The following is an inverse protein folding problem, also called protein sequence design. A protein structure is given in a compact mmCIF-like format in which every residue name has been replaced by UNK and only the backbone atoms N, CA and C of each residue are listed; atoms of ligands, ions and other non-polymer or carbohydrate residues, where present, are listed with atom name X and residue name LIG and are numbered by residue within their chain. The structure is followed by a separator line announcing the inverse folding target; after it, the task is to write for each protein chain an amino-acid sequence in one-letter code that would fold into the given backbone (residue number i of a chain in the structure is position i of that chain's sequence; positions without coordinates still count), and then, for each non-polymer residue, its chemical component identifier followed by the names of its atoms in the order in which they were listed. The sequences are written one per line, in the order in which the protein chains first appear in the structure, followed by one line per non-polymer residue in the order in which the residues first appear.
data_IF_897422339618
#
_entry.id   IF_897422339618
#
_cell.length_a   1.000
_cell.length_b   1.000
_cell.length_c   1.000
_cell.angle_alpha   90.00
_cell.angle_beta   90.00
_cell.angle_gamma   90.00
#
_symmetry.space_group_name_H-M   'P 1'
#
loop_
_entity.id
_entity.type
_entity.pdbx_description
1 polymer ?
#
# COMPACT_ATOMS: atom_id res chain seq x y z
N UNK A 1 -26.98 11.89 38.10
CA UNK A 1 -28.03 12.49 37.18
C UNK A 1 -28.05 11.72 36.25
N UNK A 2 -29.36 10.71 35.96
CA UNK A 2 -29.82 9.95 34.55
C UNK A 2 -30.48 11.89 33.85
N UNK A 3 -29.81 11.96 33.25
CA UNK A 3 -30.15 13.29 32.07
C UNK A 3 -31.81 12.74 31.20
N UNK A 4 -33.25 13.35 31.48
CA UNK A 4 -33.99 12.52 30.63
C UNK A 4 -33.66 13.30 29.20
N UNK A 5 -33.35 12.00 28.62
CA UNK A 5 -33.81 12.47 27.10
C UNK A 5 -34.86 13.04 26.54
N UNK A 6 -34.76 14.16 25.49
CA UNK A 6 -35.96 14.72 24.74
C UNK A 6 -36.91 13.68 24.15
N UNK A 7 -37.68 14.00 23.98
CA UNK A 7 -38.59 13.26 22.33
C UNK A 7 -37.72 13.20 21.18
N UNK A 8 -37.79 14.62 20.93
CA UNK A 8 -36.51 15.14 19.69
C UNK A 8 -35.23 14.57 19.53
N UNK A 9 -34.73 14.52 20.04
CA UNK A 9 -33.48 13.75 20.73
C UNK A 9 -33.33 11.91 20.05
N UNK A 10 -34.58 11.42 20.29
CA UNK A 10 -34.85 9.94 19.59
C UNK A 10 -35.18 10.25 18.11
N UNK A 11 -35.83 11.08 17.50
CA UNK A 11 -36.00 11.30 16.44
C UNK A 11 -35.35 11.06 15.51
N UNK A 12 -34.59 12.35 16.26
CA UNK A 12 -33.19 12.51 15.39
C UNK A 12 -31.60 11.58 15.21
N UNK A 13 -31.90 10.91 16.41
CA UNK A 13 -31.17 10.17 16.45
C UNK A 13 -31.24 8.54 15.16
N UNK A 14 -32.68 8.31 15.18
CA UNK A 14 -33.70 7.74 14.00
C UNK A 14 -32.60 8.28 12.48
N UNK A 15 -33.64 9.32 12.39
CA UNK A 15 -33.09 10.03 11.15
C UNK A 15 -31.55 10.18 10.80
N UNK A 16 -30.55 10.43 11.74
CA UNK A 16 -29.07 10.11 11.35
C UNK A 16 -28.54 8.48 11.06
N UNK A 17 -29.71 7.39 11.80
CA UNK A 17 -29.15 6.14 11.73
C UNK A 17 -29.80 5.88 9.90
N UNK A 18 -31.02 6.62 10.05
CA UNK A 18 -31.59 6.25 8.34
C UNK A 18 -30.66 7.04 7.20
N UNK A 19 -30.10 7.91 7.57
CA UNK A 19 -28.71 9.00 6.47
C UNK A 19 -27.84 8.05 6.30
N UNK A 20 -27.29 7.47 7.21
CA UNK A 20 -26.10 6.31 7.38
C UNK A 20 -26.74 5.33 6.44
N UNK A 21 -27.30 4.69 6.80
CA UNK A 21 -28.28 3.69 6.20
C UNK A 21 -28.06 3.95 3.61
N UNK A 22 -28.98 5.03 4.22
CA UNK A 22 -28.83 5.69 2.90
C UNK A 22 -27.30 5.87 1.90
N UNK A 23 -26.21 5.98 2.87
CA UNK A 23 -24.69 5.95 2.17
C UNK A 23 -24.84 4.80 1.87
N UNK A 24 -24.96 3.81 3.01
CA UNK A 24 -24.77 2.44 3.04
C UNK A 24 -25.17 1.76 1.91
N UNK A 25 -26.46 1.89 1.02
CA UNK A 25 -27.04 2.14 0.17
C UNK A 25 -26.59 2.37 -1.42
N UNK A 26 -25.14 3.00 -1.13
CA UNK A 26 -24.80 4.09 -2.12
C UNK A 26 -25.61 5.41 -2.91
N UNK A 27 -26.68 5.46 -2.24
CA UNK A 27 -27.47 7.14 -2.31
C UNK A 27 -27.20 7.55 -1.62
N UNK A 28 -26.09 8.26 -1.98
CA UNK A 28 -25.11 9.63 -1.51
C UNK A 28 -25.46 10.57 -0.96
N UNK A 29 -26.35 11.24 -2.22
CA UNK A 29 -27.45 11.86 -2.32
C UNK A 29 -28.30 12.12 -1.70
N UNK A 30 -29.08 11.29 -1.31
CA UNK A 30 -30.02 11.35 -0.25
C UNK A 30 -29.93 11.14 0.93
N UNK A 31 -28.48 10.74 1.49
CA UNK A 31 -27.92 10.70 2.68
C UNK A 31 -27.40 11.92 3.03
N UNK A 32 -26.89 12.83 2.13
CA UNK A 32 -26.13 14.47 1.80
C UNK A 32 -27.51 14.90 2.23
N UNK A 33 -28.81 14.98 1.39
CA UNK A 33 -29.47 15.81 2.03
C UNK A 33 -30.01 15.56 3.47
N UNK A 34 -30.03 14.12 3.67
CA UNK A 34 -31.05 14.12 4.90
C UNK A 34 -29.71 14.96 5.98
N UNK A 35 -28.69 14.49 5.78
CA UNK A 35 -27.97 14.95 6.80
C UNK A 35 -27.77 16.52 6.90
N UNK A 36 -28.12 17.16 6.22
CA UNK A 36 -28.48 19.00 6.10
C UNK A 36 -29.60 19.51 6.59
N UNK A 37 -31.01 18.60 6.54
CA UNK A 37 -31.80 18.25 7.18
C UNK A 37 -32.01 18.18 8.52
N UNK A 38 -31.20 17.39 8.62
CA UNK A 38 -30.83 17.14 10.34
C UNK A 38 -29.82 18.57 11.32
N UNK A 39 -28.82 18.70 10.15
CA UNK A 39 -27.93 19.90 10.78
C UNK A 39 -28.90 21.38 10.63
N UNK A 40 -29.60 21.07 10.04
CA UNK A 40 -30.62 22.91 9.91
C UNK A 40 -31.26 22.77 11.18
N UNK A 41 -31.89 21.92 11.72
CA UNK A 41 -32.77 21.19 12.73
C UNK A 41 -32.09 21.31 14.17
N UNK A 42 -31.11 20.89 14.00
CA UNK A 42 -29.72 20.42 14.85
C UNK A 42 -28.17 20.77 14.81
N UNK A 43 -27.98 22.26 14.64
CA UNK A 43 -26.81 22.14 14.06
C UNK A 43 -25.38 21.80 14.69
N UNK A 44 -25.61 21.50 16.27
CA UNK A 44 -24.80 20.90 17.30
C UNK A 44 -24.25 19.81 17.45
N UNK A 45 -25.42 19.07 17.10
CA UNK A 45 -25.60 17.92 17.08
C UNK A 45 -24.08 16.81 16.51
N UNK A 46 -23.39 16.30 17.53
CA UNK A 46 -22.38 15.66 17.60
C UNK A 46 -22.15 14.18 16.23
N UNK A 47 -23.08 13.62 16.81
CA UNK A 47 -23.34 12.50 15.79
C UNK A 47 -23.73 12.83 14.11
N UNK A 48 -24.43 13.98 13.96
CA UNK A 48 -24.78 14.26 12.51
C UNK A 48 -23.76 14.52 12.12
N UNK A 49 -23.10 15.37 12.37
CA UNK A 49 -21.73 16.27 12.44
C UNK A 49 -20.62 15.28 11.65
N UNK A 50 -20.02 14.36 12.81
CA UNK A 50 -19.69 13.39 12.58
C UNK A 50 -19.81 12.29 11.04
N UNK A 51 -20.91 11.63 11.17
CA UNK A 51 -21.54 11.27 10.20
C UNK A 51 -21.31 11.54 9.16
N UNK A 52 -22.09 13.02 9.20
CA UNK A 52 -22.13 13.91 8.04
C UNK A 52 -20.48 14.32 7.43
N UNK A 53 -19.48 14.34 8.35
CA UNK A 53 -17.85 14.43 7.64
C UNK A 53 -17.59 13.38 7.05
N UNK A 54 -17.87 12.32 7.65
CA UNK A 54 -17.86 10.68 7.02
C UNK A 54 -17.86 11.32 5.73
N UNK A 55 -19.54 10.49 5.34
CA UNK A 55 -20.14 10.83 3.95
C UNK A 55 -18.98 11.72 3.37
N UNK A 56 -18.87 12.97 3.47
CA UNK A 56 -18.25 13.94 2.70
C UNK A 56 -17.01 13.32 2.45
N UNK A 57 -16.66 12.69 3.19
CA UNK A 57 -15.12 12.26 2.90
C UNK A 57 -14.70 11.15 1.79
N UNK A 58 -16.06 10.43 2.40
CA UNK A 58 -16.59 9.36 0.94
C UNK A 58 -16.51 9.68 -0.45
N UNK A 59 -17.03 10.66 -0.43
CA UNK A 59 -17.81 11.25 -1.73
C UNK A 59 -16.35 12.19 -2.01
N UNK A 60 -15.36 12.25 -1.46
CA UNK A 60 -14.28 13.11 -1.93
C UNK A 60 -14.44 14.96 -1.10
N UNK A 61 -15.43 14.82 -0.75
CA UNK A 61 -16.02 16.28 -1.21
C UNK A 61 -14.83 16.97 0.57
N UNK A 62 -13.48 17.01 0.25
CA UNK A 62 -12.34 17.03 1.26
C UNK A 62 -12.71 18.21 2.27
N UNK A 63 -12.58 19.62 1.20
CA UNK A 63 -12.96 20.72 1.97
C UNK A 63 -14.05 20.87 2.56
N UNK A 64 -15.28 20.45 2.17
CA UNK A 64 -16.28 20.19 3.23
C UNK A 64 -16.41 19.50 4.18
N UNK A 65 -15.88 17.82 4.37
CA UNK A 65 -15.62 17.25 5.25
C UNK A 65 -14.48 17.89 6.44
N UNK A 66 -13.42 18.67 6.31
CA UNK A 66 -12.65 19.46 6.72
C UNK A 66 -13.45 20.52 7.59
N UNK A 67 -14.18 21.45 6.64
CA UNK A 67 -15.18 22.35 7.61
C UNK A 67 -16.33 21.91 8.96
N UNK A 68 -16.76 20.73 8.26
CA UNK A 68 -17.66 19.80 9.54
C UNK A 68 -17.09 19.22 9.91
N UNK A 69 -15.99 18.90 10.07
CA UNK A 69 -15.53 18.12 11.55
C UNK A 69 -14.85 19.56 12.07
N UNK A 70 -14.53 20.67 11.55
CA UNK A 70 -14.03 21.37 12.42
C UNK A 70 -15.27 21.82 13.27
N UNK A 71 -16.17 22.30 12.83
CA UNK A 71 -17.34 22.44 13.72
C UNK A 71 -18.54 21.26 14.35
N UNK A 72 -18.02 20.45 14.56
CA UNK A 72 -17.89 19.01 15.50
C UNK A 72 -16.77 19.08 16.67
N UNK A 73 -15.70 19.64 16.19
CA UNK A 73 -14.53 20.37 17.29
C UNK A 73 -14.84 21.41 18.23
N UNK A 74 -15.54 22.34 17.28
CA UNK A 74 -15.76 23.74 17.90
C UNK A 74 -17.22 23.41 19.20
N UNK A 75 -18.13 22.86 18.94
CA UNK A 75 -19.04 22.96 19.69
C UNK A 75 -18.78 21.32 20.65
N UNK A 76 -17.99 20.22 20.49
CA UNK A 76 -17.73 18.95 21.63
C UNK A 76 -16.38 19.26 21.79
N UNK A 77 -15.69 20.32 22.03
CA UNK A 77 -14.05 20.40 22.48
C UNK A 77 -13.28 19.27 23.24
N UNK A 78 -14.33 18.94 24.02
CA UNK A 78 -14.38 17.17 25.33
C UNK A 78 -14.49 16.09 24.27
N UNK A 79 -14.58 16.33 23.03
CA UNK A 79 -14.57 14.90 22.69
C UNK A 79 -13.66 14.46 21.17
N UNK A 80 -12.91 13.67 21.50
CA UNK A 80 -11.51 13.18 20.77
C UNK A 80 -11.83 12.88 19.17
N UNK A 81 -13.07 12.39 19.15
CA UNK A 81 -13.68 11.58 18.00
C UNK A 81 -13.33 12.29 16.71
N UNK A 82 -13.75 14.16 17.32
CA UNK A 82 -13.54 14.98 16.33
C UNK A 82 -12.53 15.24 15.57
N UNK A 83 -11.51 15.80 16.32
CA UNK A 83 -10.06 15.76 15.99
C UNK A 83 -9.10 14.29 15.12
N UNK A 84 -10.26 12.88 15.68
CA UNK A 84 -9.38 11.94 15.44
C UNK A 84 -9.95 11.48 13.45
N UNK A 85 -10.80 12.50 13.61
CA UNK A 85 -11.51 12.38 11.52
C UNK A 85 -10.60 13.23 11.84
N UNK A 86 -10.82 14.15 11.72
CA UNK A 86 -10.11 15.06 11.04
C UNK A 86 -8.98 15.07 10.91
N UNK A 87 -8.12 14.63 11.72
CA UNK A 87 -6.54 13.73 11.58
C UNK A 87 -6.47 12.71 10.67
N UNK A 88 -7.36 12.16 10.79
CA UNK A 88 -7.42 10.87 9.32
C UNK A 88 -7.63 11.61 7.74
N UNK A 89 -8.09 12.15 7.49
CA UNK A 89 -8.49 12.72 6.62
C UNK A 89 -7.25 13.65 5.83
N UNK A 90 -6.84 14.67 7.06
CA UNK A 90 -5.49 15.03 6.58
C UNK A 90 -4.21 14.13 6.67
N UNK A 91 -4.50 12.94 7.39
CA UNK A 91 -3.38 12.04 6.88
C UNK A 91 -3.66 11.57 5.39
N UNK A 92 -4.76 11.57 5.24
CA UNK A 92 -5.01 10.81 3.17
C UNK A 92 -4.57 11.97 3.20
N UNK A 93 -4.70 13.12 2.90
CA UNK A 93 -4.25 14.31 2.17
C UNK A 93 -2.73 14.82 2.26
N UNK A 94 -2.36 13.76 2.89
CA UNK A 94 -0.54 13.88 3.10
C UNK A 94 -0.03 15.00 4.00
N UNK A 95 -0.69 15.78 5.36
CA UNK A 95 -0.78 17.13 5.60
C UNK A 95 -0.28 16.23 7.10
N UNK A 96 0.34 16.05 6.73
CA UNK A 96 1.17 15.14 8.68
C UNK A 96 1.21 15.72 9.45
N UNK A 97 2.27 16.95 9.51
CA UNK A 97 2.24 17.82 10.35
C UNK A 97 1.10 18.75 11.41
N UNK A 98 -0.20 19.04 10.32
CA UNK A 98 -1.51 19.05 11.05
C UNK A 98 -2.56 18.20 11.37
N UNK A 99 -1.99 17.22 10.91
CA UNK A 99 -2.54 15.30 11.32
C UNK A 99 -2.09 14.93 12.64
N UNK A 100 -1.00 15.45 12.95
CA UNK A 100 -0.32 15.34 14.32
C UNK A 100 -1.05 15.77 15.34
N UNK A 101 -1.27 17.15 15.21
CA UNK A 101 -1.65 18.28 15.75
C UNK A 101 -2.80 17.76 16.34
N UNK A 102 -3.75 17.24 15.48
CA UNK A 102 -4.99 16.46 15.76
C UNK A 102 -5.25 15.41 16.88
N UNK A 103 -3.78 14.19 16.15
CA UNK A 103 -4.28 13.41 17.35
C UNK A 103 -3.56 13.47 18.36
N UNK A 104 -2.44 14.22 18.65
CA UNK A 104 -1.82 14.92 20.18
C UNK A 104 -3.28 15.40 20.84
N UNK A 105 -3.98 16.31 20.48
CA UNK A 105 -4.97 16.83 20.67
C UNK A 105 -6.57 16.18 21.30
N UNK A 106 -6.66 14.99 20.67
CA UNK A 106 -7.23 13.89 20.49
C UNK A 106 -6.66 13.02 22.21
N UNK A 107 -5.41 13.11 21.81
CA UNK A 107 -4.71 12.38 23.15
C UNK A 107 -4.66 13.23 24.69
N UNK A 108 -5.16 14.58 24.33
CA UNK A 108 -4.81 15.62 25.30
C UNK A 108 -6.30 15.23 25.92
N UNK A 109 -7.52 14.94 25.43
CA UNK A 109 -8.96 14.60 25.87
C UNK A 109 -8.44 13.41 26.27
N UNK A 110 -8.20 12.44 25.52
CA UNK A 110 -8.71 10.80 26.06
C UNK A 110 -6.74 10.09 25.60
N UNK A 111 -6.12 10.24 26.35
CA UNK A 111 -4.67 9.20 26.71
C UNK A 111 -4.50 8.25 26.46
N UNK A 112 -5.67 7.33 26.02
CA UNK A 112 -5.35 5.97 26.28
C UNK A 112 -5.95 5.23 24.95
N UNK A 113 -6.51 6.66 24.00
CA UNK A 113 -7.25 6.37 23.34
C UNK A 113 -6.83 5.51 21.82
N UNK A 114 -7.01 4.17 21.41
CA UNK A 114 -6.33 3.42 20.58
C UNK A 114 -6.34 4.16 19.40
N UNK A 115 -7.36 3.87 19.09
CA UNK A 115 -7.18 4.83 17.35
C UNK A 115 -6.41 6.69 17.13
N UNK A 116 -6.29 7.02 18.19
CA UNK A 116 -5.70 8.34 18.34
C UNK A 116 -3.85 7.83 18.06
N UNK A 117 -3.65 6.88 19.36
CA UNK A 117 -2.38 6.63 19.27
C UNK A 117 -2.17 5.72 17.95
N UNK A 118 -3.01 4.79 17.49
CA UNK A 118 -2.84 4.14 15.34
C UNK A 118 -2.34 5.44 14.74
N UNK A 119 -3.24 6.91 14.59
CA UNK A 119 -3.06 7.58 13.47
C UNK A 119 -1.86 8.02 14.01
N UNK A 120 -1.38 8.44 15.53
CA UNK A 120 -0.45 9.30 15.35
C UNK A 120 1.04 8.57 15.08
N UNK A 121 0.99 7.05 14.98
CA UNK A 121 2.09 6.15 15.26
C UNK A 121 2.08 6.39 13.59
N UNK A 122 0.82 6.10 12.50
CA UNK A 122 1.25 6.15 11.13
C UNK A 122 1.85 7.26 10.66
N UNK A 123 1.53 8.93 11.12
CA UNK A 123 1.98 9.78 11.19
C UNK A 123 3.23 10.26 11.52
N UNK A 124 4.04 9.68 12.52
CA UNK A 124 5.52 9.44 12.72
C UNK A 124 5.94 8.69 12.43
N UNK A 125 5.57 7.38 11.42
CA UNK A 125 6.03 6.78 10.78
C UNK A 125 6.79 7.45 9.72
N UNK A 126 5.56 8.17 8.89
CA UNK A 126 5.49 9.15 7.46
C UNK A 126 6.44 10.14 8.06
N UNK A 127 6.87 10.81 9.19
CA UNK A 127 7.42 11.73 9.25
C UNK A 127 9.32 11.33 9.53
N UNK A 128 9.36 9.92 9.78
CA UNK A 128 10.78 9.24 9.86
C UNK A 128 11.34 8.90 11.28
N UNK A 129 10.30 9.25 12.47
CA UNK A 129 10.47 9.17 13.83
C UNK A 129 9.59 7.61 14.08
N UNK A 130 10.73 6.89 13.71
CA UNK A 130 9.95 5.43 14.16
C UNK A 130 10.15 4.59 15.68
N UNK A 131 10.84 5.16 16.26
CA UNK A 131 11.20 4.73 17.37
C UNK A 131 9.78 5.62 18.64
N UNK A 132 8.83 6.94 18.10
CA UNK A 132 7.97 7.31 18.59
C UNK A 132 7.29 6.41 18.32
N UNK A 133 6.64 6.70 16.59
CA UNK A 133 5.59 5.48 16.13
C UNK A 133 5.50 4.06 16.79
N UNK A 134 6.51 3.45 17.23
CA UNK A 134 6.28 2.11 18.12
C UNK A 134 6.08 2.11 18.92
N UNK A 135 6.29 3.22 20.15
CA UNK A 135 5.60 3.44 21.37
C UNK A 135 4.01 3.44 20.81
N UNK A 136 3.79 4.31 20.42
CA UNK A 136 2.16 4.75 20.08
C UNK A 136 1.55 3.75 19.73
N UNK A 137 2.05 2.46 18.43
CA UNK A 137 1.23 1.30 17.91
C UNK A 137 1.01 0.73 19.09
N UNK A 138 2.20 0.35 19.95
CA UNK A 138 2.43 -0.81 21.09
C UNK A 138 1.10 -0.18 22.00
N UNK A 139 0.74 1.04 22.31
CA UNK A 139 -0.56 1.44 23.43
C UNK A 139 -1.85 1.11 21.89
N UNK A 140 -1.95 2.18 20.86
CA UNK A 140 -3.06 1.91 19.72
C UNK A 140 -3.42 0.05 19.41
N UNK A 141 -2.38 -0.87 19.36
CA UNK A 141 -2.99 -2.21 18.99
C UNK A 141 -3.05 -3.21 20.48
N UNK A 142 -2.84 -2.51 21.43
CA UNK A 142 -2.49 -3.65 23.03
C UNK A 142 -3.41 -4.56 22.81
N UNK A 143 -5.16 -3.51 23.17
CA UNK A 143 -6.21 -4.90 22.92
C UNK A 143 -6.52 -4.87 21.59
N UNK A 144 -6.31 -4.55 20.35
CA UNK A 144 -6.83 -4.03 19.05
C UNK A 144 -5.95 -4.95 17.86
N UNK A 145 -5.21 -4.95 18.30
CA UNK A 145 -3.99 -5.97 17.48
C UNK A 145 -5.31 -7.10 16.08
N UNK A 146 -6.45 -7.61 16.91
CA UNK A 146 -7.25 -8.71 16.19
C UNK A 146 -8.47 -7.59 15.88
N UNK A 147 -8.94 -7.35 14.62
CA UNK A 147 -10.34 -6.97 14.10
C UNK A 147 -10.85 -8.00 13.14
N UNK A 148 -12.66 -8.23 13.06
CA UNK A 148 -13.06 -8.79 12.19
C UNK A 148 -14.07 -7.73 11.62
N UNK A 149 -13.71 -7.78 10.04
CA UNK A 149 -14.64 -7.10 9.45
C UNK A 149 -15.68 -7.34 9.54
N UNK A 150 -16.80 -6.77 9.08
CA UNK A 150 -17.94 -7.46 8.90
C UNK A 150 -18.54 -8.06 7.97
N UNK A 151 -19.41 -8.75 7.54
CA UNK A 151 -19.77 -10.29 6.42
C UNK A 151 -21.21 -9.53 6.31
N UNK A 152 -21.37 -9.40 4.90
CA UNK A 152 -22.74 -9.18 5.04
C UNK A 152 -23.05 -10.13 3.34
N UNK A 153 -22.34 -11.30 3.18
CA UNK A 153 -22.83 -12.59 2.28
C UNK A 153 -24.37 -13.00 2.80
N UNK A 154 -24.73 -13.62 1.97
CA UNK A 154 -25.74 -14.95 2.17
C UNK A 154 -25.47 -16.32 2.70
N UNK A 155 -24.67 -16.80 2.43
CA UNK A 155 -23.57 -18.26 2.40
C UNK A 155 -23.14 -17.95 3.36
N UNK A 156 -22.58 -19.09 3.93
CA UNK A 156 -21.40 -19.56 5.06
C UNK A 156 -20.39 -18.70 4.46
N UNK A 157 -19.43 -18.23 5.11
CA UNK A 157 -18.61 -17.51 4.44
C UNK A 157 -16.93 -18.33 4.39
N UNK A 158 -16.00 -18.04 3.49
CA UNK A 158 -14.90 -18.45 4.13
C UNK A 158 -14.25 -17.19 5.05
N UNK A 159 -13.95 -18.01 5.92
CA UNK A 159 -13.01 -17.36 7.11
C UNK A 159 -11.82 -17.16 6.67
N UNK A 160 -11.24 -15.99 6.49
CA UNK A 160 -9.54 -15.85 6.26
C UNK A 160 -9.36 -14.93 7.36
N UNK A 161 -7.74 -15.26 7.97
CA UNK A 161 -6.94 -14.23 8.34
C UNK A 161 -6.02 -13.44 7.33
N UNK A 162 -6.30 -12.11 7.67
CA UNK A 162 -5.40 -11.10 7.14
C UNK A 162 -4.26 -10.78 7.68
N UNK A 163 -2.83 -11.12 7.48
CA UNK A 163 -1.64 -10.67 8.42
C UNK A 163 -1.29 -9.09 8.15
N UNK A 164 -1.12 -8.18 8.29
CA UNK A 164 -1.04 -6.77 8.22
C UNK A 164 0.11 -6.67 9.14
N UNK A 165 1.20 -5.47 8.61
CA UNK A 165 1.80 -4.87 9.46
C UNK A 165 1.16 -3.29 9.70
N UNK A 166 1.86 -2.82 11.16
CA UNK A 166 1.02 -1.74 11.28
C UNK A 166 1.42 -0.69 10.35
N UNK A 167 3.02 -0.23 10.38
CA UNK A 167 4.41 0.02 9.58
C UNK A 167 3.93 0.39 8.14
N UNK A 168 2.61 -0.13 7.25
CA UNK A 168 2.61 -0.26 6.02
C UNK A 168 3.60 -1.12 5.57
N UNK A 169 3.50 -0.62 3.94
CA UNK A 169 4.26 -1.82 3.10
C UNK A 169 2.97 -2.79 2.83
N UNK A 170 1.28 -2.93 3.25
CA UNK A 170 0.82 -4.03 3.19
C UNK A 170 0.22 -4.28 1.73
N UNK A 171 -0.04 -5.34 1.02
CA UNK A 171 -0.83 -5.40 0.07
C UNK A 171 -2.71 -4.74 0.05
N UNK A 172 -2.73 -3.95 -0.62
CA UNK A 172 -4.31 -3.74 -0.59
C UNK A 172 -5.07 -4.44 -1.07
N UNK A 173 -5.87 -5.37 -0.22
CA UNK A 173 -7.10 -6.22 -0.66
C UNK A 173 -8.00 -6.19 -0.86
N UNK A 174 -8.47 -4.53 -0.86
CA UNK A 174 -10.21 -4.84 -0.49
C UNK A 174 -10.89 -5.05 -2.08
N UNK A 175 -9.78 -4.97 -3.19
CA UNK A 175 -10.17 -5.27 -4.61
C UNK A 175 -10.56 -6.53 -4.69
N UNK A 176 -9.83 -7.57 -4.04
CA UNK A 176 -10.70 -8.99 -4.10
C UNK A 176 -10.92 -10.04 -2.79
N UNK A 177 -10.62 -9.38 -1.97
CA UNK A 177 -11.59 -9.59 -0.50
C UNK A 177 -12.94 -8.58 -0.31
N UNK A 178 -13.99 -9.60 -1.11
CA UNK A 178 -14.93 -9.18 -0.57
C UNK A 178 -15.74 -9.49 0.41
N UNK A 179 -16.86 -8.36 1.13
CA UNK A 179 -17.12 -8.87 2.38
C UNK A 179 -18.38 -9.93 1.99
N UNK A 180 -18.56 -10.07 0.76
CA UNK A 180 -19.95 -11.02 0.53
C UNK A 180 -19.47 -12.68 0.23
N UNK A 181 -18.01 -12.52 0.28
CA UNK A 181 -17.26 -14.08 -0.15
C UNK A 181 -16.47 -14.55 1.55
N UNK A 182 -16.03 -13.20 1.58
CA UNK A 182 -14.99 -13.58 2.99
C UNK A 182 -15.55 -13.19 4.71
N UNK A 183 -15.45 -13.70 5.35
CA UNK A 183 -15.24 -13.67 6.92
C UNK A 183 -13.68 -12.87 7.14
N UNK A 184 -13.26 -12.45 7.34
CA UNK A 184 -12.09 -12.06 7.12
C UNK A 184 -11.87 -10.84 8.61
N UNK A 185 -10.67 -11.86 8.99
CA UNK A 185 -10.19 -11.62 10.43
C UNK A 185 -8.83 -10.76 10.10
N UNK A 186 -8.45 -9.34 10.11
CA UNK A 186 -7.50 -8.70 10.12
C UNK A 186 -6.25 -8.85 11.25
N UNK A 187 -5.01 -9.23 11.43
CA UNK A 187 -3.95 -8.93 12.42
C UNK A 187 -3.18 -8.35 12.31
N UNK A 188 -3.03 -7.48 12.74
CA UNK A 188 -1.47 -6.43 13.01
C UNK A 188 -0.66 -7.20 13.95
N UNK A 189 0.38 -7.72 12.81
CA UNK A 189 1.25 -8.93 13.43
C UNK A 189 2.22 -8.35 14.79
N UNK A 190 2.44 -7.24 14.43
CA UNK A 190 3.63 -6.58 15.27
C UNK A 190 3.01 -6.86 16.75
N UNK A 191 1.90 -6.43 16.83
CA UNK A 191 1.76 -5.54 17.99
C UNK A 191 0.31 -7.06 18.68
N UNK A 192 0.35 -8.56 17.91
CA UNK A 192 -0.30 -9.54 18.39
C UNK A 192 0.27 -10.32 19.77
N UNK A 193 -0.21 -10.02 20.77
CA UNK A 193 -0.20 -11.17 22.02
C UNK A 193 -0.09 -12.44 21.50
N UNK A 194 1.29 -13.23 21.36
CA UNK A 194 0.93 -14.81 20.98
C UNK A 194 0.35 -15.80 22.22
N UNK A 195 -0.21 -15.05 23.23
CA UNK A 195 -1.08 -15.86 23.85
C UNK A 195 -2.76 -15.91 23.45
N UNK A 196 -2.84 -15.07 23.01
CA UNK A 196 -4.32 -14.89 21.94
C UNK A 196 -4.84 -15.96 21.35
N UNK A 197 -5.97 -16.60 21.54
CA UNK A 197 -6.19 -17.81 20.47
C UNK A 197 -6.66 -17.11 19.16
N UNK A 198 -6.08 -17.52 17.60
CA UNK A 198 -6.35 -16.98 16.83
C UNK A 198 -7.78 -17.46 16.26
N UNK A 199 -8.83 -15.98 15.64
CA UNK A 199 -10.10 -16.91 15.30
C UNK A 199 -10.42 -17.78 14.24
N UNK A 200 -10.95 -18.58 14.35
CA UNK A 200 -11.46 -19.73 12.94
C UNK A 200 -11.21 -18.93 11.42
N UNK A 201 -10.03 -19.80 11.25
CA UNK A 201 -10.06 -19.58 9.69
C UNK A 201 -9.80 -21.03 9.28
N UNK A 202 -9.93 -20.57 7.83
CA UNK A 202 -9.60 -21.76 6.78
C UNK A 202 -8.63 -21.71 5.67
N UNK A 203 -8.36 -20.24 5.63
CA UNK A 203 -6.75 -19.57 4.70
C UNK A 203 -6.42 -18.45 5.84
N UNK A 204 -4.88 -18.47 5.54
CA UNK A 204 -4.39 -17.32 5.78
C UNK A 204 -3.72 -16.67 4.31
N UNK A 205 -3.96 -14.98 4.45
CA UNK A 205 -3.53 -14.06 3.57
C UNK A 205 -2.45 -13.12 4.11
N UNK A 206 -1.00 -13.49 3.91
CA UNK A 206 -0.13 -12.58 4.70
C UNK A 206 0.00 -11.87 3.09
N UNK A 207 -0.36 -9.65 3.58
CA UNK A 207 -0.55 -8.96 3.05
C UNK A 207 0.54 -8.09 3.56
N UNK A 208 2.07 -8.34 4.26
CA UNK A 208 2.85 -8.04 4.51
C UNK A 208 3.69 -8.45 3.02
N UNK A 209 4.25 -7.15 2.64
CA UNK A 209 4.73 -7.31 1.16
C UNK A 209 5.94 -7.04 1.44
N UNK A 210 6.51 -5.87 1.84
CA UNK A 210 8.09 -5.27 1.90
C UNK A 210 8.84 -5.44 3.12
N UNK A 211 9.51 -6.43 2.63
CA UNK A 211 10.53 -6.80 3.49
C UNK A 211 11.46 -6.03 3.93
N UNK A 212 12.10 -4.99 3.31
CA UNK A 212 13.04 -4.07 3.82
C UNK A 212 12.05 -3.17 4.85
N UNK A 213 10.89 -2.71 5.05
CA UNK A 213 10.30 -2.03 6.04
C UNK A 213 9.45 -3.10 7.18
N UNK A 214 9.23 -4.03 6.60
CA UNK A 214 8.47 -4.64 7.51
C UNK A 214 8.72 -5.90 8.31
N UNK A 215 10.32 -6.13 8.34
CA UNK A 215 10.80 -7.41 8.53
C UNK A 215 10.25 -8.07 10.02
N UNK A 216 10.52 -7.13 11.20
CA UNK A 216 9.60 -7.82 12.49
C UNK A 216 8.18 -8.05 12.40
N UNK A 217 7.55 -7.40 11.61
CA UNK A 217 6.12 -7.79 11.24
C UNK A 217 6.25 -9.50 10.40
N UNK A 218 7.05 -9.30 9.77
CA UNK A 218 7.26 -10.49 8.60
C UNK A 218 7.51 -11.69 9.86
N UNK A 219 8.79 -11.34 10.55
CA UNK A 219 8.80 -12.61 11.56
C UNK A 219 7.91 -12.99 12.34
N UNK A 220 6.94 -12.09 12.71
CA UNK A 220 5.65 -11.87 13.79
C UNK A 220 4.68 -13.11 13.36
N UNK A 221 4.68 -12.96 11.68
CA UNK A 221 3.53 -13.43 10.93
C UNK A 221 4.19 -14.78 10.94
N UNK A 222 5.74 -14.96 10.37
CA UNK A 222 6.29 -16.39 10.28
C UNK A 222 6.16 -17.46 11.84
N UNK A 223 5.80 -16.50 12.89
CA UNK A 223 5.77 -17.36 14.24
C UNK A 223 4.01 -17.60 14.23
N UNK A 224 3.22 -16.69 14.04
CA UNK A 224 1.60 -17.10 13.80
C UNK A 224 1.38 -17.90 13.02
N UNK A 225 1.85 -18.26 11.79
CA UNK A 225 1.51 -19.32 11.07
C UNK A 225 2.11 -20.34 11.32
N UNK A 226 2.72 -20.28 12.11
CA UNK A 226 3.66 -22.26 12.58
C UNK A 226 2.22 -22.36 14.01
N UNK A 227 1.32 -21.79 14.33
CA UNK A 227 0.26 -22.12 14.90
C UNK A 227 -0.86 -22.61 14.72
N UNK A 228 -0.86 -23.09 13.31
CA UNK A 228 -1.63 -23.43 12.27
C UNK A 228 -1.19 -24.10 11.32
N UNK A 229 -2.56 -25.13 10.88
CA UNK A 229 -2.64 -25.82 9.58
C UNK A 229 -3.19 -25.28 8.60
N UNK A 230 -3.42 -24.37 8.60
CA UNK A 230 -4.61 -23.48 7.37
C UNK A 230 -3.22 -22.98 6.14
N UNK A 231 -3.81 -23.29 5.31
CA UNK A 231 -2.81 -22.65 4.31
C UNK A 231 -2.51 -21.51 4.18
N UNK A 232 -1.46 -20.92 3.64
CA UNK A 232 -1.01 -19.77 3.54
C UNK A 232 -1.01 -19.49 1.92
N UNK A 233 -1.13 -17.93 1.60
CA UNK A 233 -0.89 -17.12 0.61
C UNK A 233 0.28 -16.21 1.42
N UNK A 234 1.37 -16.40 0.30
CA UNK A 234 2.80 -15.51 0.48
C UNK A 234 3.31 -16.00 1.77
N UNK A 235 3.83 -17.16 2.21
CA UNK A 235 4.80 -17.56 3.37
C UNK A 235 5.89 -16.12 3.58
N UNK A 236 5.25 -15.40 4.98
CA UNK A 236 6.49 -14.76 5.13
C UNK A 236 7.48 -14.89 5.04
N UNK A 237 8.32 -16.08 4.97
CA UNK A 237 9.96 -16.62 4.89
C UNK A 237 10.23 -16.12 3.17
N UNK A 238 8.96 -16.43 2.71
CA UNK A 238 9.68 -16.25 1.15
C UNK A 238 9.46 -14.70 0.91
N UNK A 239 8.40 -13.78 1.66
CA UNK A 239 8.40 -12.69 1.75
C UNK A 239 9.17 -11.92 2.25
N UNK A 240 10.52 -12.19 3.18
CA UNK A 240 11.34 -11.53 3.84
C UNK A 240 12.68 -11.92 2.64
N UNK A 241 12.28 -12.73 1.52
CA UNK A 241 13.56 -12.98 0.87
C UNK A 241 13.31 -11.90 -0.25
N UNK A 242 12.81 -11.31 -0.41
CA UNK A 242 12.67 -9.87 -1.71
C UNK A 242 13.03 -8.77 -1.17
N UNK A 243 13.51 -8.61 -0.40
CA UNK A 243 14.29 -7.08 0.15
C UNK A 243 15.51 -6.84 -1.02
N UNK A 244 15.50 -5.51 -0.91
CA UNK A 244 15.99 -4.97 -2.39
C UNK A 244 17.45 -5.75 -2.58
N UNK A 245 18.16 -5.51 -1.54
CA UNK A 245 19.75 -5.96 -1.98
C UNK A 245 19.99 -7.35 -1.84
N UNK A 246 19.39 -8.43 -1.02
CA UNK A 246 19.40 -9.52 -1.13
C UNK A 246 18.81 -10.51 -2.38
N UNK A 247 17.42 -9.83 -2.83
CA UNK A 247 16.63 -9.98 -3.76
C UNK A 247 17.57 -9.72 -4.96
N UNK A 248 17.64 -8.30 -5.26
CA UNK A 248 18.62 -8.10 -6.67
C UNK A 248 19.73 -8.74 -6.72
N UNK A 249 20.82 -9.59 -5.87
CA UNK A 249 21.15 -10.37 -5.62
C UNK A 249 21.40 -11.70 -6.38
N UNK A 250 19.86 -12.49 -5.75
CA UNK A 250 19.43 -13.82 -5.90
C UNK A 250 19.19 -13.82 -7.21
N UNK A 251 18.12 -12.83 -7.94
CA UNK A 251 17.77 -12.79 -9.06
C UNK A 251 18.88 -12.31 -10.76
N UNK A 252 20.15 -11.78 -10.12
CA UNK A 252 20.78 -11.68 -11.08
C UNK A 252 21.62 -13.16 -11.49
N UNK A 253 21.36 -14.27 -10.76
CA UNK A 253 21.96 -15.47 -11.21
C UNK A 253 20.76 -16.08 -12.39
N UNK A 254 19.53 -15.60 -12.68
CA UNK A 254 18.72 -16.13 -13.25
C UNK A 254 19.24 -15.71 -14.53
N UNK A 255 19.51 -16.79 -15.76
CA UNK A 255 19.62 -16.46 -16.78
C UNK A 255 18.63 -15.77 -17.77
N UNK A 256 19.22 -14.48 -18.46
CA UNK A 256 18.41 -13.27 -19.20
C UNK A 256 18.12 -12.84 -17.86
N UNK A 257 17.94 -12.13 -16.94
CA UNK A 257 18.06 -11.35 -15.90
C UNK A 257 19.52 -10.60 -16.12
N UNK A 258 19.44 -8.97 -16.14
CA UNK A 258 20.42 -8.05 -15.37
C UNK A 258 19.65 -7.39 -14.16
N UNK A 259 20.37 -7.77 -13.25
CA UNK A 259 19.72 -7.29 -12.03
C UNK A 259 21.02 -6.57 -11.92
N UNK A 260 20.22 -4.86 -11.15
CA UNK A 260 21.36 -3.97 -10.75
C UNK A 260 21.78 -4.36 -9.44
N UNK A 261 23.04 -3.97 -9.50
CA UNK A 261 24.27 -3.96 -8.26
C UNK A 261 23.20 -2.90 -7.12
N UNK A 262 23.23 -3.27 -6.08
CA UNK A 262 22.48 -2.53 -4.99
C UNK A 262 23.14 -2.98 -3.83
N UNK A 263 23.88 -1.74 -2.70
CA UNK A 263 24.01 -1.92 -1.76
C UNK A 263 23.94 -0.82 -1.01
N UNK A 264 24.18 -1.01 0.80
CA UNK A 264 24.00 0.32 1.44
C UNK A 264 24.98 0.67 1.86
N UNK A 265 24.68 2.22 1.55
CA UNK A 265 26.19 3.10 2.01
C UNK A 265 25.44 4.15 3.38
N UNK A 266 25.99 4.41 4.22
CA UNK A 266 26.20 5.64 4.86
C UNK A 266 26.12 7.01 4.09
N UNK A 267 25.07 7.74 4.96
CA UNK A 267 25.09 8.92 3.63
C UNK A 267 26.05 9.68 4.18
N UNK A 268 26.75 10.23 5.14
CA UNK A 268 27.28 11.17 5.51
C UNK A 268 29.06 10.44 5.50
N UNK A 269 28.86 9.41 4.40
CA UNK A 269 30.42 8.97 3.75
C UNK A 269 30.22 9.40 2.60
N UNK A 270 28.96 9.38 1.49
CA UNK A 270 27.84 9.77 0.24
C UNK A 270 28.23 11.07 0.28
N UNK A 271 27.60 12.12 1.44
CA UNK A 271 28.15 13.27 1.67
C UNK A 271 29.40 13.53 1.55
N UNK A 272 30.65 13.25 2.13
CA UNK A 272 31.55 13.37 2.43
C UNK A 272 33.04 13.63 1.40
N UNK A 273 33.63 14.26 1.59
CA UNK A 273 35.12 14.18 0.04
C UNK A 273 35.34 13.27 0.07
N UNK A 274 35.06 11.93 0.63
CA UNK A 274 35.47 10.20 -0.15
C UNK A 274 34.59 10.19 -0.73
N UNK A 275 33.51 10.46 -0.41
CA UNK A 275 32.03 9.80 -1.27
C UNK A 275 32.20 8.99 -2.48
N UNK A 276 32.58 9.93 -3.70
CA UNK A 276 33.72 9.64 -4.73
C UNK A 276 34.32 8.52 -4.66
N UNK A 277 35.18 7.97 -3.77
CA UNK A 277 36.01 6.83 -3.67
C UNK A 277 35.35 6.10 -3.29
N UNK A 278 34.61 6.01 -2.44
CA UNK A 278 33.69 4.90 -1.73
C UNK A 278 32.87 4.21 -2.81
N UNK A 279 32.30 4.88 -3.96
CA UNK A 279 31.63 4.70 -4.92
C UNK A 279 32.62 3.47 -6.18
N UNK A 280 33.70 4.24 -6.33
CA UNK A 280 35.02 3.64 -6.76
C UNK A 280 35.32 2.09 -5.91
N UNK A 281 35.53 2.46 -5.04
CA UNK A 281 35.99 1.06 -4.56
C UNK A 281 34.77 -0.23 -4.53
N UNK A 282 33.52 0.21 -4.13
CA UNK A 282 32.62 -0.52 -4.40
C UNK A 282 32.32 -1.18 -6.18
N UNK A 283 32.74 -0.51 -7.36
CA UNK A 283 33.35 -0.73 -8.34
C UNK A 283 32.10 -0.33 -9.00
N UNK A 284 31.05 0.58 -8.33
CA UNK A 284 29.90 1.79 -9.21
C UNK A 284 30.62 2.62 -10.01
N UNK A 285 29.83 3.18 -11.41
CA UNK A 285 30.69 3.66 -12.60
C UNK A 285 29.31 5.11 -12.19
N UNK A 286 28.82 6.06 -12.59
CA UNK A 286 27.82 6.83 -13.19
C UNK A 286 27.30 6.80 -14.44
N UNK A 287 26.20 7.14 -14.84
CA UNK A 287 25.23 7.28 -13.73
C UNK A 287 24.80 6.33 -13.01
N UNK A 288 24.46 6.69 -11.51
CA UNK A 288 24.01 5.64 -10.62
C UNK A 288 22.50 6.32 -9.46
N UNK A 289 21.84 5.40 -9.14
CA UNK A 289 20.83 5.57 -8.42
C UNK A 289 21.24 5.97 -6.90
N UNK A 290 20.75 6.71 -6.15
CA UNK A 290 20.67 7.04 -4.64
C UNK A 290 19.23 6.92 -4.47
N UNK A 291 18.92 6.27 -3.17
CA UNK A 291 17.58 5.75 -2.59
C UNK A 291 17.49 5.82 -1.20
N UNK A 292 16.81 6.53 -0.64
CA UNK A 292 16.08 5.98 1.10
C UNK A 292 15.37 5.04 0.99
N UNK A 293 15.86 3.73 2.20
CA UNK A 293 15.47 2.85 2.39
C UNK A 293 13.77 3.44 2.94
N UNK A 294 12.81 2.30 2.89
CA UNK A 294 11.76 2.61 3.06
C UNK A 294 10.52 3.95 2.81
N UNK A 295 10.76 4.49 1.72
CA UNK A 295 10.30 4.72 0.66
C UNK A 295 9.51 4.51 -0.98
N UNK A 296 8.23 4.74 -1.09
CA UNK A 296 7.47 3.78 -2.31
C UNK A 296 7.48 4.88 -3.19
N UNK A 297 6.68 4.79 -4.19
CA UNK A 297 6.33 5.32 -5.43
C UNK A 297 7.64 6.54 -5.91
N UNK A 298 8.35 6.10 -5.64
CA UNK A 298 9.97 6.72 -6.31
C UNK A 298 10.26 8.31 -5.40
N UNK A 299 9.68 8.47 -4.34
CA UNK A 299 9.85 9.56 -3.48
C UNK A 299 11.39 9.23 -2.73
N UNK A 300 12.17 9.97 -2.90
CA UNK A 300 13.73 10.01 -2.21
C UNK A 300 14.46 9.15 -3.18
N UNK A 301 14.51 9.15 -4.54
CA UNK A 301 15.28 8.45 -5.18
C UNK A 301 15.64 9.23 -6.02
N UNK A 302 16.78 9.23 -6.25
CA UNK A 302 17.38 10.38 -7.61
C UNK A 302 19.00 9.82 -8.60
N UNK A 303 18.42 10.17 -9.61
CA UNK A 303 19.78 9.94 -10.68
C UNK A 303 21.00 10.62 -10.22
N UNK A 304 22.22 10.03 -9.88
CA UNK A 304 22.97 11.08 -9.95
C UNK A 304 24.41 10.79 -10.97
N UNK A 305 24.08 11.68 -12.28
CA UNK A 305 25.05 11.81 -13.02
C UNK A 305 26.08 11.65 -13.31
N UNK A 306 26.98 12.57 -12.37
CA UNK A 306 28.28 12.52 -12.15
C UNK A 306 28.95 12.57 -10.39
N UNK A 307 30.39 12.63 -10.54
CA UNK A 307 30.82 12.31 -9.22
C UNK A 307 30.58 13.83 -8.39
N UNK A 308 30.49 14.94 -8.99
CA UNK A 308 30.56 16.38 -7.98
C UNK A 308 29.08 16.43 -7.80
N UNK A 309 28.28 15.35 -8.57
CA UNK A 309 26.75 16.11 -7.81
C UNK A 309 26.28 15.19 -6.52
N UNK A 310 27.30 14.35 -6.55
CA UNK A 310 27.42 12.86 -5.29
C UNK A 310 26.83 13.37 -4.10
N UNK A 311 27.44 14.37 -3.23
CA UNK A 311 27.80 14.84 -1.92
C UNK A 311 26.22 15.82 -1.78
N UNK A 312 25.73 16.41 -2.99
CA UNK A 312 24.16 17.14 -2.80
C UNK A 312 23.07 16.26 -2.87
N UNK A 313 23.23 15.12 -3.47
CA UNK A 313 22.03 14.52 -3.95
C UNK A 313 21.97 13.51 -2.58
N UNK A 314 23.23 13.35 -1.70
CA UNK A 314 23.88 12.41 -0.76
C UNK A 314 22.80 13.22 0.42
N UNK A 315 23.20 14.93 0.80
CA UNK A 315 23.01 15.90 1.65
C UNK A 315 21.22 15.65 1.70
N UNK A 316 20.60 16.18 0.46
CA UNK A 316 19.08 16.25 0.33
C UNK A 316 18.25 14.60 0.29
N UNK A 317 18.75 13.74 0.79
CA UNK A 317 18.24 12.55 1.07
C UNK A 317 17.69 12.25 2.35
N UNK A 318 16.76 11.75 3.10
CA UNK A 318 16.55 11.40 4.69
C UNK A 318 17.49 10.03 4.89
N UNK A 319 17.32 9.74 6.02
CA UNK A 319 18.17 8.43 6.71
C UNK A 319 19.37 8.29 6.70
N UNK A 320 20.25 7.59 7.29
CA UNK A 320 21.57 7.40 8.02
C UNK A 320 21.93 6.70 6.49
N UNK A 321 21.44 5.89 6.05
CA UNK A 321 22.00 4.92 5.16
C UNK A 321 21.00 5.71 3.84
N UNK A 322 22.02 4.90 2.47
CA UNK A 322 21.18 5.56 1.38
C UNK A 322 21.62 3.65 0.75
N UNK A 323 20.56 3.69 -0.08
CA UNK A 323 21.33 2.79 -1.13
C UNK A 323 21.54 3.03 -2.47
N UNK A 324 22.88 2.58 -3.10
CA UNK A 324 23.68 3.29 -3.67
C UNK A 324 23.05 1.91 -5.39
N UNK A 325 22.18 2.40 -6.05
CA UNK A 325 21.90 1.19 -7.04
C UNK A 325 22.66 1.73 -7.97
N UNK A 326 23.04 0.59 -9.07
CA UNK A 326 23.67 0.37 -10.66
C UNK A 326 22.25 1.19 -11.21
N UNK A 327 22.10 2.05 -12.21
CA UNK A 327 21.47 2.44 -13.22
C UNK A 327 21.28 1.33 -14.20
N UNK A 328 20.36 0.92 -14.94
CA UNK A 328 20.17 0.14 -16.16
C UNK A 328 19.04 1.05 -17.13
N UNK A 329 20.10 1.59 -18.08
CA UNK A 329 19.03 1.94 -19.23
C UNK A 329 18.13 1.51 -20.03
N UNK A 330 16.86 1.82 -19.81
CA UNK A 330 16.01 1.11 -20.08
C UNK A 330 15.16 2.19 -21.41
N UNK A 331 16.12 3.06 -22.35
CA UNK A 331 15.54 3.84 -23.15
C UNK A 331 15.39 3.02 -24.29
N UNK A 332 14.38 2.76 -25.49
CA UNK A 332 14.62 2.05 -26.85
C UNK A 332 15.24 3.21 -27.76
N UNK A 333 15.14 2.80 -28.73
CA UNK A 333 15.91 3.49 -29.83
C UNK A 333 15.24 4.90 -29.95
N UNK A 334 13.98 5.00 -29.66
CA UNK A 334 13.12 6.39 -29.80
C UNK A 334 13.59 7.23 -29.06
N UNK A 335 14.51 6.88 -28.09
CA UNK A 335 14.79 7.79 -26.87
C UNK A 335 14.10 7.77 -25.34
N UNK A 336 12.99 7.24 -25.65
CA UNK A 336 12.16 7.11 -24.49
C UNK A 336 11.93 5.58 -23.52
N UNK A 337 12.22 5.87 -22.21
CA UNK A 337 12.26 4.64 -20.86
C UNK A 337 10.90 3.89 -21.21
N UNK A 338 10.94 2.69 -21.10
CA UNK A 338 10.30 1.63 -20.71
C UNK A 338 9.92 1.36 -19.37
N UNK A 339 9.04 1.01 -18.80
CA UNK A 339 8.67 0.32 -17.62
C UNK A 339 7.49 -0.96 -17.53
N UNK A 340 7.81 -1.88 -18.01
CA UNK A 340 6.76 -2.61 -17.69
C UNK A 340 6.29 -3.35 -16.56
N UNK A 341 5.19 -3.38 -15.73
CA UNK A 341 5.03 -4.49 -14.97
C UNK A 341 3.80 -6.05 -15.24
N UNK A 342 4.24 -6.82 -14.81
CA UNK A 342 4.03 -8.10 -14.77
C UNK A 342 3.45 -8.38 -13.19
N UNK A 343 2.72 -8.96 -13.50
CA UNK A 343 2.06 -10.01 -11.88
C UNK A 343 1.89 -11.06 -11.90
N UNK A 344 2.35 -11.45 -11.13
CA UNK A 344 2.89 -13.42 -10.61
C UNK A 344 1.61 -13.77 -9.84
N UNK A 345 0.67 -14.66 -10.44
CA UNK A 345 -0.81 -14.69 -9.32
C UNK A 345 -0.85 -16.49 -9.43
N UNK A 346 -0.56 -17.24 -8.47
CA UNK A 346 -1.23 -18.28 -8.58
C UNK A 346 -0.20 -19.14 -9.38
N UNK A 347 1.50 -18.84 -10.02
CA UNK A 347 1.80 -19.36 -10.57
C UNK A 347 1.89 -18.84 -12.30
N UNK A 348 1.20 -18.25 -12.49
CA UNK A 348 0.84 -17.75 -13.59
C UNK A 348 1.61 -16.15 -13.91
N UNK A 349 1.65 -15.86 -15.19
CA UNK A 349 2.10 -14.25 -15.60
C UNK A 349 0.97 -13.63 -16.29
N UNK A 350 0.66 -12.16 -15.77
CA UNK A 350 0.17 -11.45 -16.35
C UNK A 350 0.38 -10.48 -16.46
N UNK A 351 0.15 -9.69 -17.66
CA UNK A 351 0.88 -8.26 -18.24
C UNK A 351 -0.17 -7.16 -17.10
N UNK A 352 -0.01 -6.11 -16.41
CA UNK A 352 -0.78 -5.07 -15.49
C UNK A 352 -0.46 -3.46 -16.79
N UNK A 353 0.33 -3.28 -16.92
CA UNK A 353 0.81 -2.19 -17.09
C UNK A 353 2.16 -1.65 -17.59
N UNK A 354 2.72 -0.93 -18.74
CA UNK A 354 3.54 -0.90 -19.57
C UNK A 354 3.29 1.28 -19.53
N UNK A 355 4.62 1.28 -18.76
CA UNK A 355 4.69 3.50 -18.49
C UNK A 355 5.69 3.73 -19.58
N UNK A 356 5.26 4.26 -20.37
CA UNK A 356 6.74 4.75 -21.17
C UNK A 356 7.00 6.30 -20.97
N UNK A 357 7.91 7.15 -21.11
CA UNK A 357 7.89 8.44 -20.54
C UNK A 357 9.72 8.62 -20.92
N UNK A 358 9.61 10.41 -21.38
CA UNK A 358 10.98 11.20 -22.10
C UNK A 358 12.20 10.87 -20.49
N UNK A 359 11.23 10.80 -19.79
CA UNK A 359 12.47 10.87 -17.93
C UNK A 359 12.50 9.54 -17.90
N UNK A 360 13.78 9.35 -17.17
CA UNK A 360 14.35 7.98 -16.84
C UNK A 360 13.89 7.64 -15.73
N UNK A 361 13.28 8.62 -14.80
CA UNK A 361 12.31 8.07 -13.31
C UNK A 361 11.02 8.17 -14.29
N UNK A 362 10.35 6.63 -14.54
CA UNK A 362 9.17 6.32 -14.94
C UNK A 362 7.96 5.72 -14.01
N UNK A 363 6.70 6.03 -13.97
CA UNK A 363 6.20 6.18 -12.75
C UNK A 363 4.53 5.96 -13.71
N UNK A 364 4.13 5.47 -13.33
CA UNK A 364 2.53 4.93 -14.70
C UNK A 364 2.11 6.04 -14.66
N UNK A 365 1.56 6.88 -13.45
CA UNK A 365 0.89 8.02 -13.09
C UNK A 365 1.26 9.34 -13.51
N UNK A 366 2.56 9.59 -13.23
CA UNK A 366 3.24 10.88 -14.10
C UNK A 366 4.35 10.22 -15.31
N UNK A 367 4.13 9.56 -16.23
CA UNK A 367 4.79 9.51 -17.15
C UNK A 367 3.61 9.79 -18.30
N UNK A 368 3.96 10.20 -19.37
CA UNK A 368 3.39 10.51 -20.72
C UNK A 368 2.10 9.53 -21.83
N UNK A 369 2.03 8.70 -20.49
CA UNK A 369 0.92 7.79 -21.43
C UNK A 369 -0.74 8.49 -21.54
N UNK A 370 -1.13 9.87 -20.81
CA UNK A 370 -1.87 10.67 -21.06
C UNK A 370 -2.43 11.01 -22.24
N UNK A 371 -1.15 11.90 -22.73
CA UNK A 371 -0.81 12.37 -23.64
C UNK A 371 -0.39 12.09 -25.13
N UNK A 372 -0.15 10.60 -24.82
CA UNK A 372 0.57 10.10 -25.94
C UNK A 372 0.00 8.84 -25.95
N UNK A 373 -1.21 8.85 -27.78
CA UNK A 373 -1.99 7.55 -27.92
C UNK A 373 -0.76 6.73 -28.91
N UNK A 374 0.39 6.89 -29.01
CA UNK A 374 0.94 5.75 -29.42
C UNK A 374 1.67 5.06 -28.73
N UNK A 375 2.02 5.45 -27.00
CA UNK A 375 2.45 5.23 -25.86
C UNK A 375 1.26 4.35 -25.21
N UNK A 376 -0.21 4.74 -25.62
CA UNK A 376 -0.92 3.59 -25.46
C UNK A 376 -1.64 2.06 -26.25
N UNK A 377 -1.18 2.88 -27.53
CA UNK A 377 -1.26 1.18 -28.76
C UNK A 377 -0.33 0.46 -28.14
N UNK A 378 1.13 0.55 -27.97
CA UNK A 378 2.35 -0.12 -27.47
C UNK A 378 2.49 -0.85 -26.15
N UNK A 379 1.50 0.05 -24.91
CA UNK A 379 0.83 -0.93 -23.88
C UNK A 379 -0.54 -1.96 -24.56
N UNK A 380 -1.25 -1.26 -24.93
CA UNK A 380 -2.22 -2.07 -25.69
C UNK A 380 -2.43 -4.24 -26.32
N UNK A 381 -0.56 -3.63 -26.94
CA UNK A 381 -0.17 -4.57 -27.53
C UNK A 381 0.14 -5.64 -26.76
N UNK A 382 1.39 -4.94 -25.35
CA UNK A 382 1.69 -5.51 -24.80
C UNK A 382 0.65 -6.31 -23.65
N UNK A 383 -0.70 -5.59 -23.27
CA UNK A 383 -1.33 -6.18 -22.24
C UNK A 383 -2.20 -7.26 -23.23
N UNK A 384 -2.73 -7.25 -24.71
CA UNK A 384 -3.09 -8.05 -25.17
C UNK A 384 -2.08 -9.63 -26.12
N UNK A 385 -1.36 -9.69 -25.68
CA UNK A 385 -0.07 -10.48 -25.74
C UNK A 385 1.79 -9.90 -25.58
N UNK A 386 1.54 -10.50 -24.18
CA UNK A 386 2.95 -10.52 -23.20
C UNK A 386 4.43 -10.91 -24.06
N UNK A 387 4.00 -11.80 -24.46
CA UNK A 387 4.86 -13.22 -25.24
C UNK A 387 5.38 -12.35 -26.69
N UNK A 388 4.49 -12.42 -27.41
CA UNK A 388 4.36 -11.29 -28.99
C UNK A 388 5.70 -10.04 -28.48
N UNK A 389 4.99 -9.13 -27.34
CA UNK A 389 5.76 -7.74 -27.22
C UNK A 389 6.99 -8.09 -26.40
N UNK A 390 7.24 -8.65 -25.72
CA UNK A 390 8.65 -9.36 -25.19
C UNK A 390 9.03 -9.88 -25.39
N UNK A 391 9.06 -11.02 -26.40
CA UNK A 391 9.70 -12.13 -26.87
C UNK A 391 9.95 -13.27 -26.15
N UNK A 392 10.30 -14.52 -26.12
CA UNK A 392 10.44 -15.15 -26.00
C UNK A 392 11.38 -15.44 -24.08
N UNK A 393 12.65 -14.73 -25.06
CA UNK A 393 14.00 -15.02 -24.19
C UNK A 393 13.01 -13.72 -22.68
N UNK A 394 12.47 -12.71 -22.50
CA UNK A 394 12.18 -12.24 -21.38
C UNK A 394 11.05 -12.81 -20.99
N UNK A 395 10.05 -13.61 -21.82
CA UNK A 395 9.00 -14.08 -20.73
C UNK A 395 9.87 -15.58 -20.05
N UNK A 396 10.56 -16.46 -20.80
CA UNK A 396 11.26 -17.02 -20.11
C UNK A 396 11.74 -16.84 -18.69
N UNK A 397 12.46 -15.48 -18.78
CA UNK A 397 13.45 -14.96 -17.68
C UNK A 397 12.31 -14.84 -16.89
N UNK A 398 10.98 -13.78 -16.77
CA UNK A 398 9.81 -13.96 -15.77
C UNK A 398 9.60 -15.60 -15.29
N UNK A 399 9.26 -16.18 -15.96
CA UNK A 399 8.71 -17.73 -15.44
C UNK A 399 9.83 -18.17 -14.63
N UNK A 400 11.37 -18.24 -14.82
CA UNK A 400 12.24 -18.29 -13.65
C UNK A 400 12.80 -17.29 -12.53
N UNK A 401 12.12 -16.27 -13.05
CA UNK A 401 12.06 -15.65 -11.70
C UNK A 401 10.44 -15.59 -10.76
N UNK A 402 9.71 -16.12 -11.24
CA UNK A 402 8.76 -16.35 -10.44
C UNK A 402 9.16 -17.65 -9.79
N UNK A 403 9.62 -18.66 -10.14
CA UNK A 403 9.96 -19.92 -9.69
C UNK A 403 11.16 -19.45 -8.31
N UNK A 404 11.58 -18.43 -8.63
CA UNK A 404 12.80 -18.28 -7.65
C UNK A 404 12.39 -16.98 -6.47
N UNK A 405 10.90 -16.26 -7.03
CA UNK A 405 10.15 -15.59 -5.76
C UNK A 405 9.77 -16.61 -4.98
N UNK A 406 8.73 -17.96 -5.28
CA UNK A 406 8.08 -18.98 -4.65
C UNK A 406 6.85 -18.28 -4.19
N UNK A 407 6.40 -17.08 -4.71
CA UNK A 407 4.87 -16.45 -4.19
C UNK A 407 4.03 -16.70 -4.80
N UNK A 408 2.83 -16.84 -3.99
CA UNK A 408 1.65 -16.55 -4.64
C UNK A 408 0.89 -15.55 -5.53
N UNK A 409 0.89 -14.14 -4.42
CA UNK A 409 0.88 -13.06 -5.23
C UNK A 409 2.50 -12.15 -5.15
N UNK A 410 2.96 -12.06 -6.59
CA UNK A 410 4.06 -11.09 -6.00
C UNK A 410 3.71 -10.38 -7.97
N UNK A 411 4.76 -9.35 -8.17
CA UNK A 411 4.63 -8.73 -9.31
C UNK A 411 6.69 -8.03 -9.43
N UNK A 412 6.28 -7.89 -11.03
CA UNK A 412 8.24 -7.16 -11.11
C UNK A 412 7.88 -5.83 -11.84
N UNK A 413 8.87 -5.01 -11.69
CA UNK A 413 8.92 -3.75 -12.48
C UNK A 413 10.00 -4.07 -13.25
N UNK A 414 10.16 -4.08 -14.68
CA UNK A 414 11.49 -4.07 -15.18
C UNK A 414 11.32 -3.42 -16.73
N UNK A 415 12.76 -3.15 -17.73
CA UNK A 415 12.94 -2.91 -18.45
C UNK A 415 13.70 -3.73 -19.52
N UNK A 416 13.26 -3.52 -21.00
CA UNK A 416 13.92 -4.47 -22.03
C UNK A 416 15.56 -4.04 -22.29
N UNK A 417 16.70 -4.75 -21.94
CA UNK A 417 17.73 -4.58 -23.00
C UNK A 417 17.76 -4.65 -24.26
N UNK A 418 18.53 -4.21 -24.92
CA UNK A 418 19.13 -4.50 -26.48
C UNK A 418 18.64 -5.41 -26.98
N UNK A 419 19.31 -6.16 -26.48
CA UNK A 419 19.55 -7.58 -26.62
C UNK A 419 18.34 -8.72 -26.29
N UNK A 420 17.02 -7.87 -26.08
CA UNK A 420 16.27 -8.66 -24.99
C UNK A 420 16.37 -9.39 -23.89
N UNK A 421 17.41 -9.08 -23.12
CA UNK A 421 17.71 -8.91 -21.35
C UNK A 421 16.46 -8.80 -20.81
N UNK A 422 16.36 -9.07 -19.34
CA UNK A 422 15.49 -8.12 -18.60
C UNK A 422 15.80 -7.35 -17.89
N UNK A 423 15.84 -5.69 -17.67
CA UNK A 423 16.52 -4.95 -16.80
C UNK A 423 15.52 -5.14 -15.51
N UNK A 424 15.88 -5.79 -14.68
CA UNK A 424 14.86 -5.60 -12.89
C UNK A 424 15.44 -4.46 -12.57
N UNK A 425 14.15 -3.53 -12.66
CA UNK A 425 14.07 -2.12 -11.35
C UNK A 425 13.69 -3.18 -10.01
N UNK A 426 12.52 -3.88 -10.19
CA UNK A 426 12.06 -4.54 -8.48
C UNK A 426 11.40 -5.73 -8.66
N UNK A 427 11.47 -6.38 -7.73
CA UNK A 427 10.32 -7.40 -7.94
C UNK A 427 10.20 -7.92 -6.48
N UNK A 428 8.21 -7.87 -6.15
CA UNK A 428 8.19 -7.98 -4.61
C UNK A 428 6.73 -8.30 -4.77
N UNK A 429 6.03 -8.49 -3.37
CA UNK A 429 5.14 -9.14 -2.88
C UNK A 429 4.09 -7.73 -2.73
N UNK A 430 4.91 -6.02 -2.85
CA UNK A 430 4.08 -5.15 -2.66
C UNK A 430 3.53 -4.47 -3.79
N UNK A 431 3.07 -4.93 -4.79
CA UNK A 431 2.95 -4.28 -6.25
C UNK A 431 1.70 -4.62 -5.86
N UNK A 432 0.95 -3.53 -6.30
CA UNK A 432 -0.87 -3.07 -6.71
C UNK A 432 -1.61 -3.29 -7.77
N UNK A 433 -2.47 -3.63 -7.66
CA UNK A 433 -3.28 -4.06 -8.90
C UNK A 433 -4.56 -2.84 -8.36
N UNK A 434 -3.87 -1.56 -9.39
CA UNK A 434 -4.85 -0.47 -9.48
C UNK A 434 -6.16 -0.30 -10.07
N UNK A 435 -7.47 -0.76 -10.33
CA UNK A 435 -8.52 -0.12 -10.80
C UNK A 435 -8.24 0.75 -11.98
N UNK A 436 -8.53 0.55 -13.52
CA UNK A 436 -8.08 2.06 -14.72
C UNK A 436 -9.06 3.32 -13.99
N UNK A 437 -8.30 4.32 -14.44
CA UNK A 437 -9.24 5.26 -14.43
C UNK A 437 -11.14 5.54 -14.84
N UNK A 438 -11.68 5.80 -14.52
CA UNK A 438 -12.78 5.76 -15.66
C UNK A 438 -13.19 6.71 -16.82
N UNK A 439 -12.24 7.33 -16.91
CA UNK A 439 -12.16 7.77 -18.50
C UNK A 439 -11.59 7.38 -19.25
N UNK A 440 -12.49 7.28 -20.47
CA UNK A 440 -12.41 6.20 -21.73
C UNK A 440 -10.74 5.61 -22.46
N UNK A 441 -10.23 6.45 -22.53
CA UNK A 441 -9.18 6.66 -22.88
C UNK A 441 -7.99 5.37 -21.96
N UNK A 442 -8.54 5.22 -20.67
CA UNK A 442 -7.98 4.02 -20.28
C UNK A 442 -9.08 2.79 -20.20
N UNK A 443 -10.47 2.76 -20.98
CA UNK A 443 -10.89 1.57 -21.57
C UNK A 443 -10.09 0.08 -21.76
N UNK A 444 -8.96 0.22 -22.53
CA UNK A 444 -8.58 -1.01 -22.83
C UNK A 444 -7.78 -1.99 -21.85
N UNK A 445 -7.34 -1.01 -20.83
CA UNK A 445 -6.92 -1.51 -19.40
C UNK A 445 -7.78 -2.44 -18.88
N UNK A 446 -8.84 -2.58 -18.96
CA UNK A 446 -10.54 -3.28 -17.96
C UNK A 446 -9.95 -4.53 -17.94
N UNK A 447 -9.89 -5.31 -19.11
CA UNK A 447 -9.57 -6.19 -19.43
C UNK A 447 -8.52 -6.97 -18.99
N UNK A 448 -7.90 -6.71 -18.88
CA UNK A 448 -6.33 -6.86 -18.29
C UNK A 448 -6.45 -7.20 -16.92
N UNK A 449 -7.04 -5.67 -16.12
CA UNK A 449 -6.94 -6.33 -14.72
C UNK A 449 -7.75 -6.58 -13.98
N UNK A 450 -9.38 -7.07 -14.92
CA UNK A 450 -10.21 -8.14 -14.43
C UNK A 450 -9.45 -9.32 -14.12
N UNK A 451 -8.96 -9.86 -15.33
CA UNK A 451 -8.67 -11.47 -15.69
C UNK A 451 -7.35 -11.18 -14.28
N UNK A 452 -6.96 -9.90 -13.87
CA UNK A 452 -5.64 -10.21 -12.85
C UNK A 452 -6.85 -10.23 -11.41
N UNK A 453 -7.62 -10.02 -11.30
CA UNK A 453 -8.16 -9.78 -10.10
C UNK A 453 -9.03 -10.87 -9.85
N UNK A 454 -9.84 -11.61 -10.97
CA UNK A 454 -10.28 -13.29 -11.25
C UNK A 454 -9.18 -14.16 -10.64
N UNK A 455 -8.20 -13.77 -11.43
CA UNK A 455 -6.93 -15.00 -11.45
C UNK A 455 -6.73 -14.95 -9.85
N UNK A 456 -6.78 -13.63 -8.65
CA UNK A 456 -6.41 -13.91 -7.22
C UNK A 456 -7.72 -14.32 -6.85
N UNK A 457 -8.68 -14.05 -7.02
CA UNK A 457 -10.06 -14.86 -6.33
C UNK A 457 -10.02 -16.03 -6.66
N UNK A 458 -9.70 -16.20 -7.44
CA UNK A 458 -9.43 -18.18 -8.30
C UNK A 458 -8.56 -18.61 -7.25
N UNK A 459 -7.22 -18.10 -7.16
CA UNK A 459 -6.21 -19.00 -6.08
C UNK A 459 -6.89 -18.92 -4.89
N UNK A 460 -6.80 -17.86 -4.01
CA UNK A 460 -7.92 -17.56 -2.56
C UNK A 460 -8.54 -18.63 -2.95
N UNK A 461 -9.54 -18.90 -3.46
CA UNK A 461 -10.62 -19.91 -3.65
C UNK A 461 -9.78 -21.06 -3.47
N UNK A 462 -9.15 -21.55 -4.34
CA UNK A 462 -8.21 -22.88 -4.46
C UNK A 462 -7.77 -23.30 -3.29
N UNK A 463 -7.13 -22.17 -2.56
CA UNK A 463 -6.39 -22.27 -1.70
C UNK A 463 -6.87 -22.99 -0.48
N UNK A 464 -8.38 -22.08 -0.27
CA UNK A 464 -9.09 -22.27 0.25
C UNK A 464 -10.10 -23.76 0.62
N UNK A 465 -10.12 -24.39 -0.14
CA UNK A 465 -10.61 -25.52 -0.02
C UNK A 465 -9.42 -26.89 -0.71
N UNK A 466 -8.39 -26.44 -0.19
CA UNK A 466 -6.93 -26.95 -0.21
C UNK A 466 -7.37 -27.58 1.20
N UNK A 467 -7.38 -28.79 1.40
CA UNK A 467 -7.55 -29.79 3.09
C UNK A 467 -6.47 -29.41 3.29
N UNK A 468 -5.41 -29.66 4.55
CA UNK A 468 -3.93 -29.68 5.11
C UNK A 468 -3.79 -30.90 4.72
N UNK A 469 -3.13 -31.05 4.29
CA UNK A 469 -2.52 -32.53 4.14
C UNK A 469 -2.24 -32.62 5.41
N UNK A 470 -2.38 -34.01 5.67
CA UNK A 470 -2.13 -34.17 7.29
C UNK A 470 -0.90 -35.11 7.32
#
# INVERSE_FOLDING_TARGET
MLGHRRPDDDVIDAEIERAVLLAALNRRQDSQRAFIDILRRAPTNFSALNEFGTLLTDMGAIDAACRVYSEAIAHHPGNPMGHINLANLLLRANKYTDARQHYEAALRIDPDHAQAHQGLGAVLSDLGDRAAARDHFQRGFRDYAISTLPYRGTKPPVALLQLVSSGGGNIPTASFLDDCTFLTSVIVTDYLDPSIPLPPHQLIFNAIGDADLCAPALEAAARLIARTHAPVINDPRAVMETGRIGNAQRLRAVPGVVAPRTIAIARDILAGPDGPTEIANHQFTFPLLLRSPGYHTGRNFILVETATELSAAATSLPGNDLLVIEYLDARGKDGNARKYRVMMIGGRLFPLHLAISQKWKVHYFTSDMADQPDHRLEETRFLGDMRAALGDKAVTALERIRDVLGLDYAGIDFGLGPTGDLLLFEANATMVISPPDPDARWAYRRTAVSAILDAVAAMIMRKSTARSRV
#
